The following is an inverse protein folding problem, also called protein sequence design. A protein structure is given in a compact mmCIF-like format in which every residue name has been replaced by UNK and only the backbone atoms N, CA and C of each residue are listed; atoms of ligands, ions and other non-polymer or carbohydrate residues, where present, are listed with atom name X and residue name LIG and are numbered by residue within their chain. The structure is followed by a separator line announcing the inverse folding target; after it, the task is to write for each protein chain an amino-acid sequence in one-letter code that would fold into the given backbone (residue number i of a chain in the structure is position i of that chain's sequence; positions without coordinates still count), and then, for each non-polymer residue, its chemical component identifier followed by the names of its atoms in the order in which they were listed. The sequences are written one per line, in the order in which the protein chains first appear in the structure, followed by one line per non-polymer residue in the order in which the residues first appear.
data_IF_105969173649
#
_entry.id   IF_105969173649
#
_cell.length_a   1.000
_cell.length_b   1.000
_cell.length_c   1.000
_cell.angle_alpha   90.00
_cell.angle_beta   90.00
_cell.angle_gamma   90.00
#
_symmetry.space_group_name_H-M   'P 1'
#
loop_
_entity.id
_entity.type
_entity.pdbx_description
1 polymer ?
#
# COMPACT_ATOMS: atom_id res chain seq x y z
N UNK A 1 11.09 3.40 -4.47
CA UNK A 1 9.76 3.44 -4.28
C UNK A 1 9.42 1.94 -4.33
N UNK A 2 8.65 1.35 -2.93
CA UNK A 2 8.58 -0.11 -2.86
C UNK A 2 9.98 -1.07 -3.38
N UNK A 3 11.08 -1.36 -2.27
CA UNK A 3 12.00 -2.35 -2.36
C UNK A 3 11.63 -3.37 -3.23
N UNK A 4 12.40 -3.92 -3.60
CA UNK A 4 12.14 -5.02 -5.12
C UNK A 4 12.06 -6.36 -4.05
N UNK A 5 13.03 -6.05 -3.07
CA UNK A 5 13.46 -7.15 -2.35
C UNK A 5 12.29 -7.49 -1.09
N UNK A 6 11.50 -7.12 -0.88
CA UNK A 6 10.93 -7.04 0.23
C UNK A 6 9.20 -7.83 -0.47
N UNK A 7 8.86 -9.16 -0.01
CA UNK A 7 7.90 -9.86 0.01
C UNK A 7 6.66 -9.46 0.63
N UNK A 8 6.02 -8.29 -0.10
CA UNK A 8 5.20 -7.57 0.46
C UNK A 8 3.71 -8.67 0.62
N UNK A 9 3.51 -9.76 -0.40
CA UNK A 9 3.16 -10.80 -0.33
C UNK A 9 2.41 -12.10 1.09
N UNK A 10 3.72 -12.29 1.11
CA UNK A 10 4.02 -13.10 2.59
C UNK A 10 3.61 -11.91 4.00
N UNK A 11 4.10 -10.80 3.93
CA UNK A 11 4.04 -9.91 4.84
C UNK A 11 2.10 -9.47 5.14
N UNK A 12 1.74 -8.85 4.39
CA UNK A 12 0.38 -9.52 4.05
C UNK A 12 -0.66 -10.18 4.62
N UNK A 13 -0.55 -11.37 4.11
CA UNK A 13 -1.13 -12.56 3.95
C UNK A 13 -0.44 -13.47 6.01
N UNK A 14 0.30 -12.74 6.16
CA UNK A 14 0.71 -13.04 7.73
C UNK A 14 0.54 -11.90 8.76
N UNK A 15 -0.23 -12.02 9.71
CA UNK A 15 -0.40 -10.72 10.77
C UNK A 15 0.83 -10.57 11.52
N UNK A 16 0.93 -11.14 12.11
CA UNK A 16 2.62 -11.15 12.62
C UNK A 16 3.42 -10.32 11.79
N UNK A 17 3.42 -10.86 11.08
CA UNK A 17 4.38 -10.01 10.20
C UNK A 17 3.94 -9.13 9.62
N UNK A 18 2.87 -8.42 9.35
CA UNK A 18 1.87 -6.90 9.13
C UNK A 18 2.01 -6.27 10.06
N UNK A 19 1.70 -6.98 10.91
CA UNK A 19 1.53 -5.62 12.63
C UNK A 19 3.11 -4.70 12.89
N UNK A 20 3.60 -5.01 12.91
CA UNK A 20 4.74 -4.08 12.69
C UNK A 20 4.85 -3.17 12.20
N UNK A 21 4.56 -3.34 10.86
CA UNK A 21 4.71 -2.33 10.13
C UNK A 21 3.23 -1.59 9.80
N UNK A 22 2.46 -2.12 10.79
CA UNK A 22 1.34 -1.41 10.33
C UNK A 22 1.60 -0.52 11.92
N UNK A 23 1.89 -1.38 12.72
CA UNK A 23 2.01 -0.21 14.09
C UNK A 23 3.36 0.78 14.20
N UNK A 24 4.10 0.93 13.04
CA UNK A 24 4.90 2.27 12.69
C UNK A 24 4.04 2.83 12.00
N UNK A 25 3.66 2.26 11.12
CA UNK A 25 2.87 3.73 10.07
C UNK A 25 1.65 4.12 10.91
N UNK A 26 1.15 3.61 11.97
CA UNK A 26 0.01 4.07 12.59
C UNK A 26 0.49 4.89 14.13
N UNK A 27 1.84 5.51 14.19
CA UNK A 27 2.83 5.44 15.02
C UNK A 27 2.29 4.89 16.80
N UNK A 28 1.97 3.61 16.82
CA UNK A 28 1.91 2.74 17.81
C UNK A 28 2.81 2.16 18.25
N UNK A 29 4.25 1.96 17.59
CA UNK A 29 5.42 1.19 17.80
C UNK A 29 6.59 1.28 16.90
N UNK A 30 7.54 1.06 17.15
CA UNK A 30 8.70 1.06 16.43
C UNK A 30 8.97 0.82 15.16
N UNK A 31 9.78 1.25 14.39
CA UNK A 31 9.51 1.15 12.62
C UNK A 31 10.43 0.30 12.20
N UNK A 32 10.60 -0.69 12.14
CA UNK A 32 11.95 -1.13 10.88
C UNK A 32 12.19 -0.35 10.02
N UNK A 33 13.87 -0.46 9.35
CA UNK A 33 14.23 0.43 8.56
C UNK A 33 13.18 0.63 7.08
N UNK A 34 12.58 -0.44 6.47
CA UNK A 34 11.65 -0.65 5.88
C UNK A 34 10.12 -0.26 5.98
N UNK A 35 9.75 -0.28 7.16
CA UNK A 35 8.55 0.25 7.81
C UNK A 35 8.43 2.23 7.75
N UNK A 36 9.94 2.58 7.98
CA UNK A 36 10.22 3.70 7.69
C UNK A 36 10.11 4.54 6.65
N UNK A 37 10.65 3.89 5.59
CA UNK A 37 10.40 3.96 4.20
C UNK A 37 9.00 3.75 3.80
N UNK A 38 8.27 3.33 4.05
CA UNK A 38 6.64 3.24 3.47
C UNK A 38 6.02 3.99 4.26
N UNK A 39 6.07 4.46 5.44
CA UNK A 39 5.75 5.41 6.14
C UNK A 39 5.69 6.62 6.14
N UNK A 40 6.66 6.86 4.84
CA UNK A 40 7.42 8.28 4.45
C UNK A 40 6.89 7.97 2.84
N UNK A 41 6.89 7.07 2.28
CA UNK A 41 5.87 7.00 1.07
C UNK A 41 4.99 6.91 0.92
N UNK A 42 4.10 6.23 1.76
CA UNK A 42 2.83 6.47 1.78
C UNK A 42 1.99 7.74 1.37
N UNK A 43 1.75 8.41 2.70
CA UNK A 43 1.62 9.69 2.44
C UNK A 43 1.68 10.49 1.05
N UNK A 44 2.55 10.25 0.11
CA UNK A 44 2.97 10.85 -1.03
C UNK A 44 2.30 10.33 -2.15
N UNK A 45 2.20 9.09 -1.92
CA UNK A 45 1.74 8.04 -3.28
C UNK A 45 0.47 8.51 -2.90
N UNK A 46 -0.36 8.48 -1.95
CA UNK A 46 -1.68 8.62 -1.70
C UNK A 46 -2.25 10.12 -2.43
N UNK A 47 -1.48 11.53 -1.75
CA UNK A 47 -1.20 12.43 -1.89
C UNK A 47 -1.78 12.88 -3.51
N UNK A 48 -0.01 12.00 -4.18
CA UNK A 48 -0.01 12.50 -5.84
C UNK A 48 -0.78 11.67 -6.73
N UNK A 49 -1.95 10.39 -6.07
CA UNK A 49 -2.18 9.18 -6.64
C UNK A 49 -1.52 8.45 -7.55
N UNK A 50 -0.27 8.01 -7.08
CA UNK A 50 0.87 7.68 -7.92
C UNK A 50 1.12 7.91 -9.18
N UNK A 51 0.91 9.83 -9.33
CA UNK A 51 1.18 10.19 -10.70
C UNK A 51 2.28 10.04 -11.01
N UNK A 52 3.48 10.24 -9.94
CA UNK A 52 5.16 10.20 -10.69
C UNK A 52 5.81 8.30 -10.50
N UNK A 53 4.82 7.95 -10.34
CA UNK A 53 4.97 6.18 -10.20
C UNK A 53 5.06 5.47 -11.73
N UNK A 54 6.07 4.93 -12.32
CA UNK A 54 6.39 4.40 -12.92
C UNK A 54 5.21 3.19 -13.51
N UNK A 55 4.96 2.71 -14.82
CA UNK A 55 4.54 1.55 -14.81
C UNK A 55 4.45 0.29 -14.16
N UNK A 56 5.49 0.35 -14.30
CA UNK A 56 6.06 -1.35 -13.03
C UNK A 56 5.32 -0.84 -11.97
N UNK A 57 5.89 0.27 -11.37
CA UNK A 57 5.33 0.87 -9.86
C UNK A 57 3.63 0.58 -9.13
N UNK A 58 3.22 0.86 -10.45
CA UNK A 58 1.68 1.54 -10.77
C UNK A 58 1.07 -0.39 -10.64
N UNK A 59 1.87 -1.59 -11.41
CA UNK A 59 1.42 -2.77 -11.91
C UNK A 59 1.29 -2.88 -10.14
N UNK A 60 2.59 -2.94 -9.11
CA UNK A 60 2.82 -3.47 -7.77
C UNK A 60 1.85 -2.76 -6.78
N UNK A 61 1.62 -1.37 -7.38
CA UNK A 61 0.81 -0.56 -6.34
C UNK A 61 -0.40 -0.94 -6.23
N UNK A 62 -1.22 -1.32 -7.37
CA UNK A 62 -2.18 -1.71 -7.75
C UNK A 62 -2.64 -3.49 -6.66
N UNK A 63 -1.54 -4.11 -7.53
CA UNK A 63 -1.48 -5.22 -7.51
C UNK A 63 -1.59 -5.50 -5.43
N UNK A 64 -0.63 -4.90 -5.04
CA UNK A 64 -0.05 -5.06 -3.09
C UNK A 64 -1.50 -4.25 -2.72
N UNK A 65 -2.34 -3.12 -2.92
CA UNK A 65 -4.03 -2.92 -2.42
C UNK A 65 -4.65 -3.83 -2.70
N UNK A 66 -4.87 -4.25 -3.60
CA UNK A 66 -5.48 -5.91 -3.90
C UNK A 66 -5.61 -6.68 -2.86
N UNK A 67 -4.06 -7.42 -2.97
CA UNK A 67 -3.75 -8.21 -1.51
C UNK A 67 -3.85 -7.42 -0.15
N UNK A 68 -3.96 -6.35 0.08
CA UNK A 68 -3.90 -5.68 1.30
C UNK A 68 -5.92 -6.02 1.67
N UNK A 69 -6.40 -5.54 0.35
CA UNK A 69 -8.02 -5.61 0.48
C UNK A 69 -8.25 -7.38 0.62
N UNK A 70 -7.84 -8.39 0.15
CA UNK A 70 -8.37 -9.55 0.28
C UNK A 70 -8.08 -10.10 1.52
N UNK A 71 -6.27 -9.95 2.26
CA UNK A 71 -6.19 -10.48 3.36
C UNK A 71 -6.29 -9.47 4.80
N UNK A 72 -6.64 -8.30 4.42
CA UNK A 72 -5.97 -7.17 5.46
C UNK A 72 -7.35 -6.02 5.31
N UNK A 73 -8.37 -6.42 5.12
CA UNK A 73 -9.17 -5.17 4.93
C UNK A 73 -8.92 -4.27 6.18
N UNK A 74 -9.68 -4.61 7.37
CA UNK A 74 -9.90 -3.25 8.30
C UNK A 74 -8.33 -3.15 8.78
N UNK A 75 -7.34 -3.60 8.62
CA UNK A 75 -5.76 -2.56 8.34
C UNK A 75 -6.02 -1.95 7.39
N UNK A 76 -6.21 -1.80 6.33
CA UNK A 76 -6.68 -1.34 4.80
C UNK A 76 -7.58 -0.06 5.50
N UNK A 77 -8.49 -0.29 6.34
CA UNK A 77 -9.61 0.54 6.31
C UNK A 77 -9.15 2.32 7.53
N UNK A 78 -7.87 1.36 8.29
CA UNK A 78 -7.26 2.52 9.27
C UNK A 78 -5.74 3.38 8.39
N UNK A 79 -5.37 2.66 7.35
CA UNK A 79 -4.70 3.15 6.36
C UNK A 79 -5.17 4.06 6.13
N UNK A 80 -6.04 3.96 5.08
CA UNK A 80 -7.66 5.10 4.30
C UNK A 80 -7.94 6.17 5.73
N UNK A 81 -8.39 5.69 6.32
CA UNK A 81 -8.80 6.86 7.34
C UNK A 81 -7.89 7.98 7.92
N UNK A 82 -6.32 7.46 8.08
CA UNK A 82 -5.22 8.16 8.07
C UNK A 82 -4.62 8.94 6.86
N UNK A 83 -4.99 8.21 6.00
CA UNK A 83 -3.80 9.09 4.63
C UNK A 83 -5.14 9.88 3.92
N UNK A 84 -6.33 9.33 4.07
CA UNK A 84 -7.77 9.69 2.55
C UNK A 84 -8.62 9.92 3.61
N UNK A 85 -8.72 10.53 5.07
CA UNK A 85 -10.29 10.85 6.02
C UNK A 85 -11.49 10.98 5.19
N UNK A 86 -11.07 12.12 3.52
CA UNK A 86 -12.20 12.63 3.35
C UNK A 86 -12.66 11.65 2.12
N UNK A 87 -11.94 10.62 1.90
CA UNK A 87 -12.12 9.53 0.56
C UNK A 87 -11.55 10.49 -0.60
N UNK A 88 -10.94 11.50 -0.83
CA UNK A 88 -10.93 11.92 -2.36
C UNK A 88 -9.53 11.38 -2.93
N UNK A 89 -8.79 10.66 -2.66
CA UNK A 89 -7.69 10.06 -3.03
C UNK A 89 -7.69 8.51 -3.55
N UNK A 90 -8.46 8.21 -2.97
CA UNK A 90 -8.99 6.43 -2.86
C UNK A 90 -9.85 5.96 -4.12
N UNK A 91 -10.87 6.92 -5.24
CA UNK A 91 -11.62 6.76 -6.09
C UNK A 91 -10.46 6.58 -7.22
N UNK A 92 -8.80 7.31 -7.39
CA UNK A 92 -7.92 7.37 -8.65
C UNK A 92 -7.08 6.46 -8.05
N UNK A 93 -7.20 5.49 -6.82
CA UNK A 93 -6.30 4.32 -5.97
C UNK A 93 -7.76 3.54 -6.92
N UNK A 94 -8.87 3.54 -6.98
CA UNK A 94 -9.40 2.14 -7.73
C UNK A 94 -9.70 2.28 -9.02
N UNK A 95 -9.77 3.45 -9.49
CA UNK A 95 -9.45 3.31 -10.82
C UNK A 95 -8.04 3.02 -11.48
N UNK A 96 -6.63 3.37 -10.47
CA UNK A 96 -5.53 2.87 -11.09
C UNK A 96 -5.02 1.54 -10.84
N UNK A 97 -6.31 0.84 -9.74
CA UNK A 97 -6.26 -1.01 -9.86
C UNK A 97 -7.04 -1.28 -10.52
N UNK A 98 -8.30 -1.08 -11.19
CA UNK A 98 -8.92 -1.54 -12.30
C UNK A 98 -8.03 -1.29 -13.66
N UNK A 99 -7.28 -0.23 -13.47
CA UNK A 99 -6.46 -0.53 -15.15
C UNK A 99 -5.38 -0.97 -15.43
N UNK A 100 -4.77 -1.52 -14.02
CA UNK A 100 -3.71 -2.46 -13.72
C UNK A 100 -3.94 -4.01 -13.57
N UNK A 101 -5.65 -3.74 -13.63
CA UNK A 101 -5.41 -5.80 -12.66
C UNK A 101 -5.70 -6.31 -13.84
N UNK A 102 -5.60 -5.99 -15.11
CA UNK A 102 -5.37 -6.80 -16.06
C UNK A 102 -4.14 -7.74 -15.94
N UNK A 103 -4.13 -9.07 -15.88
CA UNK A 103 -2.65 -9.66 -16.24
C UNK A 103 -1.68 -9.21 -16.81
N UNK A 104 -0.53 -8.92 -16.76
CA UNK A 104 0.58 -8.87 -18.05
C UNK A 104 0.05 -9.95 -18.93
N UNK A 105 -0.75 -10.05 -19.91
CA UNK A 105 -0.83 -10.84 -21.26
C UNK A 105 1.12 -10.77 -21.48
N UNK A 106 1.82 -11.79 -21.21
CA UNK A 106 2.95 -12.28 -22.13
C UNK A 106 3.01 -13.41 -21.58
#
# INVERSE_FOLDING_TARGET
MFADYIDYETILSKDYLLKPYIDCIMDKGKCTEDGKYLKKALPFIVKTECKYCTDKQKRKVAHLIEKFQQYQPEQLELLKKKYDPDKYHWNAFKKLIEDYKKPASN
#
